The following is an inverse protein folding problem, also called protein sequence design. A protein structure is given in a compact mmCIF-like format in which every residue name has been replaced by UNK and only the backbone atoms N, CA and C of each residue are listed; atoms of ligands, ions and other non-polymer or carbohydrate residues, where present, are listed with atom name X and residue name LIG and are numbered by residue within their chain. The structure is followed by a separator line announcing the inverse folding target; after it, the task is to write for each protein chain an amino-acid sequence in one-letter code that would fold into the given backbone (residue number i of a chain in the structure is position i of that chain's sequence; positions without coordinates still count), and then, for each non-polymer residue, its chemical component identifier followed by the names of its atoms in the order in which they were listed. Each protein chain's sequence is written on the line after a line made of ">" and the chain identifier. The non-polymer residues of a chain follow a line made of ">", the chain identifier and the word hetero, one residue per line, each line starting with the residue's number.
data_IF_630223646938
#
_entry.id   IF_630223646938
#
_cell.length_a   1.000
_cell.length_b   1.000
_cell.length_c   1.000
_cell.angle_alpha   90.00
_cell.angle_beta   90.00
_cell.angle_gamma   90.00
#
_symmetry.space_group_name_H-M   'P 1'
#
loop_
_entity.id
_entity.type
_entity.pdbx_description
1 polymer ?
#
# COMPACT_ATOMS: atom_id res chain seq x y z
N UNK A 1 20.26 -6.33 17.89
CA UNK A 1 19.53 -4.90 18.17
C UNK A 1 19.18 -4.72 19.44
N UNK A 2 19.58 -4.30 20.60
CA UNK A 2 18.82 -3.97 22.23
C UNK A 2 17.84 -3.07 22.31
N UNK A 3 16.80 -3.80 22.36
CA UNK A 3 15.48 -2.83 21.80
C UNK A 3 13.67 -3.98 22.12
N UNK A 4 13.39 -3.45 23.37
CA UNK A 4 11.75 -4.58 23.31
C UNK A 4 11.09 -3.46 22.28
N UNK A 5 10.91 -2.25 22.59
CA UNK A 5 9.95 -1.50 21.58
C UNK A 5 10.86 -0.56 20.71
N UNK A 6 10.41 -0.24 19.27
CA UNK A 6 10.95 0.67 18.82
C UNK A 6 9.50 1.30 17.93
N UNK A 7 9.90 2.54 18.85
CA UNK A 7 9.08 3.30 17.58
C UNK A 7 9.53 4.19 16.66
N UNK A 8 8.99 4.38 15.16
CA UNK A 8 9.58 5.39 13.88
C UNK A 8 8.44 5.80 13.13
N UNK A 9 9.06 7.02 12.76
CA UNK A 9 8.18 7.98 11.88
C UNK A 9 8.08 7.71 10.43
N UNK A 10 9.57 6.94 10.33
CA UNK A 10 10.43 6.50 8.79
C UNK A 10 9.52 5.10 8.82
N UNK A 11 9.28 5.07 7.14
CA UNK A 11 8.97 3.08 6.91
C UNK A 11 10.13 2.47 6.71
N UNK A 12 9.87 1.38 7.67
CA UNK A 12 10.40 -0.32 8.08
C UNK A 12 10.90 -0.66 6.58
N UNK A 13 11.71 -1.36 6.45
CA UNK A 13 12.51 -2.32 5.52
C UNK A 13 11.59 -3.50 5.92
N UNK A 14 11.23 -4.23 4.49
CA UNK A 14 10.94 -5.92 5.08
C UNK A 14 12.20 -6.73 5.87
N UNK A 15 13.25 -6.37 5.59
CA UNK A 15 14.69 -6.99 6.11
C UNK A 15 14.97 -6.74 7.75
N UNK A 16 14.36 -5.44 7.88
CA UNK A 16 14.39 -4.93 9.52
C UNK A 16 13.13 -5.89 10.14
N UNK A 17 12.25 -5.76 9.76
CA UNK A 17 10.71 -6.78 10.84
C UNK A 17 11.61 -8.47 10.39
N UNK A 18 12.05 -8.79 9.39
CA UNK A 18 12.75 -10.18 9.29
C UNK A 18 13.49 -10.80 10.57
N UNK A 19 14.58 -9.67 10.95
CA UNK A 19 15.34 -9.36 11.37
C UNK A 19 14.99 -9.63 13.56
N UNK A 20 13.73 -9.05 13.23
CA UNK A 20 13.00 -9.11 14.66
C UNK A 20 13.36 -10.33 15.79
N UNK A 21 13.39 -10.27 16.78
CA UNK A 21 13.18 -11.34 17.55
C UNK A 21 11.84 -11.37 18.23
N UNK A 22 11.12 -12.66 18.71
CA UNK A 22 9.46 -12.79 19.41
C UNK A 22 9.06 -11.80 19.95
N UNK A 23 9.89 -11.19 21.18
CA UNK A 23 9.58 -10.40 22.22
C UNK A 23 9.58 -9.05 21.63
N UNK A 24 10.35 -8.51 20.28
CA UNK A 24 10.34 -7.46 20.42
C UNK A 24 9.16 -6.78 19.31
N UNK A 25 9.08 -5.42 19.78
CA UNK A 25 7.69 -4.89 19.70
C UNK A 25 8.06 -3.44 18.27
N UNK A 26 7.18 -3.32 16.87
CA UNK A 26 7.32 -2.12 16.26
C UNK A 26 5.88 -1.70 15.91
N UNK A 27 6.25 -0.47 15.73
CA UNK A 27 4.96 0.10 15.16
C UNK A 27 4.92 0.42 13.84
N UNK A 28 5.08 -0.60 13.10
CA UNK A 28 5.10 -1.03 11.84
C UNK A 28 4.63 -2.37 11.12
N UNK A 29 3.59 -2.52 10.53
CA UNK A 29 3.28 -3.40 9.65
C UNK A 29 4.09 -4.16 8.80
N UNK A 30 4.37 -5.02 8.09
CA UNK A 30 4.87 -5.79 6.59
C UNK A 30 3.91 -5.63 6.00
N UNK A 31 4.52 -4.84 4.73
CA UNK A 31 3.28 -4.89 3.46
C UNK A 31 2.49 -3.46 3.57
N UNK A 32 2.35 -2.82 4.47
CA UNK A 32 1.70 -1.79 5.18
C UNK A 32 1.62 -0.69 3.31
N UNK A 33 2.76 -0.71 3.04
CA UNK A 33 3.03 0.59 1.88
C UNK A 33 2.15 -0.26 0.69
N UNK A 34 1.13 -1.65 1.12
CA UNK A 34 0.33 -1.51 -0.42
C UNK A 34 -0.51 -0.36 -0.28
N UNK A 35 -0.76 -0.28 0.91
CA UNK A 35 -2.48 0.62 1.47
C UNK A 35 -1.66 2.37 1.46
N UNK A 36 -0.58 2.65 1.86
CA UNK A 36 0.29 3.46 1.97
C UNK A 36 0.37 4.25 0.90
N UNK A 37 1.07 3.75 -0.24
CA UNK A 37 1.79 4.25 -1.42
C UNK A 37 0.43 4.47 -2.22
N UNK A 38 0.02 5.74 -2.46
CA UNK A 38 -1.12 5.85 -3.51
C UNK A 38 -0.92 5.25 -5.33
N UNK A 39 -0.01 4.91 -5.13
CA UNK A 39 0.27 3.85 -6.91
C UNK A 39 0.13 2.57 -6.86
N UNK A 40 0.25 2.11 -5.67
CA UNK A 40 -0.23 0.62 -4.97
C UNK A 40 -1.52 0.22 -4.91
N UNK A 41 -1.80 1.61 -3.38
CA UNK A 41 -3.42 1.72 -3.13
C UNK A 41 -4.38 1.76 -4.27
N UNK A 42 -3.75 2.97 -5.33
CA UNK A 42 -4.66 3.04 -6.57
C UNK A 42 -5.18 1.37 -7.63
N UNK A 43 -3.96 1.19 -7.53
CA UNK A 43 -3.68 -0.47 -8.38
C UNK A 43 -4.13 -1.64 -7.53
N UNK A 44 -4.47 -1.47 -6.19
CA UNK A 44 -5.27 -2.32 -5.19
C UNK A 44 -7.55 -2.73 -5.07
N UNK A 45 -7.35 -0.95 -4.85
CA UNK A 45 -8.75 -0.09 -4.90
C UNK A 45 -9.26 -0.32 -6.53
N UNK A 46 -8.68 -0.22 -7.78
CA UNK A 46 -9.40 -0.09 -9.22
C UNK A 46 -9.39 -1.70 -9.16
N UNK A 47 -9.05 -2.52 -8.79
CA UNK A 47 -8.98 -3.76 -9.06
C UNK A 47 -9.98 -4.39 -8.24
N UNK A 48 -10.14 -3.92 -7.34
CA UNK A 48 -11.40 -4.43 -5.96
C UNK A 48 -12.68 -3.61 -6.36
N UNK A 49 -12.37 -2.15 -7.07
CA UNK A 49 -13.80 -1.46 -8.19
C UNK A 49 -14.13 -2.72 -9.15
N UNK A 50 -12.91 -3.09 -9.80
CA UNK A 50 -13.41 -3.78 -10.86
C UNK A 50 -14.48 -5.25 -10.71
N UNK A 51 -13.89 -5.65 -9.40
CA UNK A 51 -14.69 -7.04 -9.33
C UNK A 51 -15.89 -6.55 -8.10
N UNK A 52 -15.94 -5.71 -6.84
CA UNK A 52 -17.26 -5.29 -6.74
C UNK A 52 -17.74 -3.98 -7.04
N UNK A 53 -18.23 -3.43 -7.93
CA UNK A 53 -18.24 -2.28 -8.26
C UNK A 53 -19.33 -1.58 -7.24
N UNK A 54 -20.45 -2.04 -6.81
CA UNK A 54 -21.15 -1.31 -5.84
C UNK A 54 -20.64 -0.97 -4.17
N UNK A 55 -19.51 -1.92 -3.99
CA UNK A 55 -18.98 -1.79 -2.62
C UNK A 55 -17.38 -0.86 -2.50
N UNK A 56 -17.33 -0.85 -3.86
CA UNK A 56 -15.61 0.11 -4.21
C UNK A 56 -15.81 1.64 -4.63
N UNK A 57 -17.22 1.83 -4.43
CA UNK A 57 -17.49 2.68 -5.46
C UNK A 57 -17.05 4.08 -4.87
N UNK A 58 -16.47 3.92 -3.25
CA UNK A 58 -16.25 4.69 -2.64
C UNK A 58 -14.85 5.91 -3.02
N UNK A 59 -14.05 5.17 -3.86
CA UNK A 59 -12.58 5.65 -4.53
C UNK A 59 -12.98 5.90 -5.97
N UNK A 60 -12.48 7.09 -5.79
CA UNK A 60 -12.42 7.98 -7.91
C UNK A 60 -11.41 6.92 -8.40
N UNK A 61 -11.96 6.90 -10.21
CA UNK A 61 -11.66 6.50 -11.22
C UNK A 61 -10.13 7.13 -10.76
N UNK A 62 -8.64 5.88 -10.83
CA UNK A 62 -7.86 6.37 -11.31
C UNK A 62 -6.79 5.79 -11.86
N UNK A 63 -5.86 5.92 -12.66
CA UNK A 63 -5.27 5.97 -13.66
C UNK A 63 -3.45 5.76 -13.53
N UNK A 64 -2.88 4.62 -13.69
CA UNK A 64 -1.27 4.19 -13.39
C UNK A 64 -0.64 4.73 -14.20
N UNK A 65 -0.37 5.96 -14.35
CA UNK A 65 0.68 6.33 -15.26
C UNK A 65 2.54 5.97 -15.63
N UNK A 66 2.96 5.51 -16.23
CA UNK A 66 2.63 5.62 -17.53
C UNK A 66 2.07 4.73 -18.32
N UNK A 67 1.48 3.59 -17.47
CA UNK A 67 0.61 2.52 -18.08
C UNK A 67 -0.37 2.34 -18.41
N UNK A 68 -1.55 3.34 -18.14
CA UNK A 68 -2.93 3.49 -18.40
C UNK A 68 -2.91 4.93 -19.13
N UNK A 69 -2.27 5.29 -19.44
CA UNK A 69 -2.15 6.98 -20.51
C UNK A 69 -3.18 6.59 -21.38
N UNK A 70 -3.15 5.70 -22.32
CA UNK A 70 -4.12 5.19 -23.70
C UNK A 70 -5.56 5.29 -23.08
N UNK A 71 -5.59 4.40 -22.01
CA UNK A 71 -7.02 4.41 -21.44
C UNK A 71 -7.44 5.40 -20.38
N UNK A 72 -6.59 6.24 -20.06
CA UNK A 72 -6.76 7.95 -19.30
C UNK A 72 -7.34 8.79 -20.77
N UNK A 73 -6.68 8.72 -21.88
CA UNK A 73 -6.78 9.46 -22.53
C UNK A 73 -8.16 8.95 -23.65
N UNK A 74 -8.42 7.43 -23.51
CA UNK A 74 -9.60 6.96 -24.75
C UNK A 74 -10.95 7.47 -22.98
N UNK A 75 -11.02 8.14 -22.05
CA UNK A 75 -11.84 8.23 -21.19
C UNK A 75 -12.53 9.48 -21.00
N UNK A 76 -11.41 10.62 -21.25
CA UNK A 76 -11.51 11.91 -21.73
C UNK A 76 -11.42 12.38 -23.32
#
# INVERSE_FOLDING_TARGET
>A
MDWDICWTDNAVQPETLTKMELYQKINHFPGMYNLARKNLLGRGLMRMRKKFPDQYDFFPLTWMLPVEYHELKAYF
#
